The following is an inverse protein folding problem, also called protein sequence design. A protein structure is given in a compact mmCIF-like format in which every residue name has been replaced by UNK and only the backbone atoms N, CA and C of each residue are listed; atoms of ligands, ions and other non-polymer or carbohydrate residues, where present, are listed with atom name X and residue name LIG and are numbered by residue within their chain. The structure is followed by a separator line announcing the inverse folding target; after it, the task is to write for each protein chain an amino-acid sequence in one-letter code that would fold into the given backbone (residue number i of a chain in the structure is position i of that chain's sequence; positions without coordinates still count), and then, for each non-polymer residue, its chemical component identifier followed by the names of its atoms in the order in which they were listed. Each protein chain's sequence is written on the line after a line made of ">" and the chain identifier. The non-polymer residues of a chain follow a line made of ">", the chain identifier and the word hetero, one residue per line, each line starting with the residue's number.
data_IF_279901803565
#
_entry.id   IF_279901803565
#
_cell.length_a   1.000
_cell.length_b   1.000
_cell.length_c   1.000
_cell.angle_alpha   90.00
_cell.angle_beta   90.00
_cell.angle_gamma   90.00
#
_symmetry.space_group_name_H-M   'P 1'
#
loop_
_entity.id
_entity.type
_entity.pdbx_description
1 polymer ?
#
# COMPACT_ATOMS: atom_id res chain seq x y z
N UNK A 1 -16.24 19.81 13.17
CA UNK A 1 -15.41 18.28 12.11
C UNK A 1 -13.99 18.29 13.20
N UNK A 2 -13.99 17.06 13.50
CA UNK A 2 -13.37 16.30 14.53
C UNK A 2 -12.07 15.99 13.33
N UNK A 3 -10.73 17.12 13.22
CA UNK A 3 -9.34 16.75 12.56
C UNK A 3 -9.09 15.18 13.28
N UNK A 4 -9.06 14.41 12.54
CA UNK A 4 -8.45 12.98 12.68
C UNK A 4 -6.95 12.57 12.83
N UNK A 5 -6.40 12.40 13.88
CA UNK A 5 -5.06 11.73 13.53
C UNK A 5 -4.66 10.64 13.11
N UNK A 6 -3.41 10.48 12.23
CA UNK A 6 -3.69 9.13 11.65
C UNK A 6 -2.64 8.60 12.40
N UNK A 7 -2.81 7.39 12.76
CA UNK A 7 -2.05 6.48 13.58
C UNK A 7 -1.71 5.33 13.12
N UNK A 8 -0.07 5.36 13.44
CA UNK A 8 0.70 4.42 12.47
C UNK A 8 1.37 3.35 13.02
N UNK A 9 1.38 1.74 12.38
CA UNK A 9 2.64 0.91 13.15
C UNK A 9 3.15 0.30 11.73
N UNK A 10 4.68 -0.03 12.21
CA UNK A 10 4.75 -0.56 10.81
C UNK A 10 5.31 -2.09 11.77
N UNK A 11 5.38 -2.77 11.21
CA UNK A 11 6.79 -4.59 11.80
C UNK A 11 7.06 -4.81 10.16
N UNK A 12 8.11 -5.77 10.63
CA UNK A 12 8.75 -6.06 9.18
C UNK A 12 9.85 -7.38 9.75
N UNK A 13 9.65 -8.99 9.80
CA UNK A 13 10.59 -9.62 9.93
C UNK A 13 10.80 -10.34 8.77
N UNK A 14 12.23 -11.21 9.23
CA UNK A 14 12.90 -12.05 7.92
C UNK A 14 11.68 -13.15 7.96
N UNK A 15 11.55 -13.83 8.95
CA UNK A 15 10.69 -14.95 8.59
C UNK A 15 11.46 -16.02 8.97
N UNK A 16 11.17 -17.46 9.18
CA UNK A 16 11.51 -18.43 9.65
C UNK A 16 12.66 -19.43 8.37
N UNK A 17 12.35 -18.83 6.86
CA UNK A 17 13.01 -19.41 5.74
C UNK A 17 14.02 -18.77 5.92
N UNK A 18 13.84 -17.27 5.22
CA UNK A 18 15.03 -16.97 4.65
C UNK A 18 15.93 -16.17 5.39
N UNK A 19 17.11 -15.84 4.83
CA UNK A 19 18.64 -15.55 5.46
C UNK A 19 18.43 -13.73 5.46
N UNK A 20 17.97 -13.09 4.88
CA UNK A 20 17.65 -11.60 4.79
C UNK A 20 16.43 -11.49 4.40
N UNK A 21 15.97 -10.09 4.71
CA UNK A 21 14.88 -9.47 4.80
C UNK A 21 14.61 -8.37 3.35
N UNK A 22 14.08 -8.71 2.46
CA UNK A 22 14.20 -7.84 1.12
C UNK A 22 13.05 -7.12 1.13
N UNK A 23 11.79 -6.93 2.13
CA UNK A 23 10.75 -6.21 2.02
C UNK A 23 11.59 -4.70 2.82
N UNK A 24 10.66 -3.66 2.29
CA UNK A 24 11.11 -2.16 2.76
C UNK A 24 9.91 -1.49 2.79
N UNK A 25 9.90 -1.67 4.16
CA UNK A 25 8.33 -0.63 4.47
C UNK A 25 8.58 1.16 4.71
N UNK A 26 7.58 2.03 4.13
CA UNK A 26 7.93 3.34 4.16
C UNK A 26 6.35 3.90 4.89
N UNK A 27 6.95 5.07 5.99
CA UNK A 27 5.69 5.49 6.68
C UNK A 27 5.64 6.73 7.18
N UNK A 28 6.06 7.96 6.28
CA UNK A 28 6.38 9.20 7.07
C UNK A 28 5.07 10.25 6.00
N UNK A 29 4.88 11.34 6.59
CA UNK A 29 4.46 12.57 6.01
C UNK A 29 3.43 12.28 5.02
N UNK A 30 2.73 11.56 5.17
CA UNK A 30 0.98 10.89 4.53
C UNK A 30 1.30 9.99 3.32
N UNK A 31 2.85 9.32 3.06
CA UNK A 31 2.75 8.11 1.90
C UNK A 31 3.30 7.02 3.29
N UNK A 32 2.77 5.72 2.69
CA UNK A 32 2.80 4.44 3.39
C UNK A 32 2.44 3.33 2.54
N UNK A 33 4.35 2.60 2.41
CA UNK A 33 4.23 1.76 1.23
C UNK A 33 4.98 0.99 2.09
N UNK A 34 4.63 -0.35 1.08
CA UNK A 34 5.41 -1.91 1.32
C UNK A 34 6.52 -1.78 -0.26
N UNK A 35 7.17 -2.54 0.03
CA UNK A 35 7.74 -2.48 -0.86
C UNK A 35 8.86 -4.00 -0.81
N UNK A 36 7.96 -5.14 -1.48
CA UNK A 36 8.66 -6.42 -1.30
C UNK A 36 9.98 -6.90 -2.48
N UNK A 37 11.01 -6.40 -2.00
CA UNK A 37 12.02 -7.05 -3.00
C UNK A 37 12.29 -8.68 -3.28
N UNK A 38 12.41 -8.47 -4.94
CA UNK A 38 12.95 -9.80 -5.66
C UNK A 38 13.88 -9.71 -6.73
N UNK A 39 14.28 -10.70 -6.54
CA UNK A 39 15.65 -11.09 -8.02
C UNK A 39 17.10 -12.03 -7.09
N UNK A 40 17.65 -12.35 -7.02
CA UNK A 40 19.15 -13.36 -6.85
C UNK A 40 19.65 -12.65 -6.06
N UNK A 41 20.35 -12.55 -4.79
CA UNK A 41 21.19 -12.39 -3.75
C UNK A 41 20.60 -10.83 -3.43
N UNK A 42 21.37 -9.57 -3.55
CA UNK A 42 21.44 -8.55 -2.66
C UNK A 42 20.19 -7.39 -3.58
N UNK A 43 20.16 -8.26 -4.63
CA UNK A 43 19.37 -7.19 -5.68
C UNK A 43 17.60 -6.63 -5.43
N UNK A 44 17.31 -7.87 -4.79
CA UNK A 44 15.51 -7.29 -4.43
C UNK A 44 16.26 -6.29 -3.16
N UNK A 45 16.89 -6.94 -1.66
CA UNK A 45 16.72 -5.91 -0.98
C UNK A 45 16.59 -4.38 -1.23
N UNK A 46 18.06 -3.99 -2.17
CA UNK A 46 18.80 -2.95 -2.50
C UNK A 46 17.32 -1.86 -3.36
N UNK A 47 16.23 -3.05 -4.65
CA UNK A 47 15.60 -2.66 -5.70
C UNK A 47 14.24 -1.65 -4.75
N UNK A 48 14.01 -2.85 -3.09
CA UNK A 48 13.02 -2.08 -2.38
C UNK A 48 13.26 -1.30 -1.65
N UNK A 49 14.96 -1.13 -1.58
CA UNK A 49 14.82 0.28 -0.73
C UNK A 49 15.14 1.13 -1.50
N UNK A 50 16.02 1.49 -3.08
CA UNK A 50 15.36 2.36 -3.85
C UNK A 50 14.17 3.12 -4.12
N UNK A 51 13.29 2.10 -4.22
CA UNK A 51 11.49 2.06 -3.91
C UNK A 51 11.45 2.90 -2.88
N UNK A 52 11.65 2.56 -1.95
CA UNK A 52 11.39 3.58 -0.73
C UNK A 52 11.89 4.37 -0.58
N UNK A 53 13.07 4.48 -1.32
CA UNK A 53 14.04 6.23 -1.15
C UNK A 53 12.93 7.29 -2.31
N UNK A 54 12.67 6.98 -3.23
CA UNK A 54 11.65 7.86 -4.17
C UNK A 54 10.20 7.89 -3.78
N UNK A 55 9.93 7.36 -2.78
CA UNK A 55 8.20 7.48 -1.82
C UNK A 55 8.72 8.41 -1.34
N UNK A 56 9.78 8.53 -0.39
CA UNK A 56 10.53 9.50 0.43
C UNK A 56 10.63 10.74 -0.06
N UNK A 57 11.25 11.12 -1.53
CA UNK A 57 11.04 12.14 -1.97
C UNK A 57 9.97 13.12 -2.40
N UNK A 58 8.95 11.99 -2.65
CA UNK A 58 7.26 12.02 -2.95
C UNK A 58 6.80 12.52 -1.60
N UNK A 59 7.11 11.86 -0.32
CA UNK A 59 6.64 12.64 0.54
C UNK A 59 7.27 13.58 1.29
N UNK A 60 8.77 13.87 0.88
CA UNK A 60 8.57 15.27 1.31
C UNK A 60 8.00 16.65 0.58
N UNK A 61 7.06 16.46 -0.27
CA UNK A 61 6.05 17.49 -1.50
C UNK A 61 5.15 17.82 -0.30
N UNK A 62 4.99 19.16 -0.05
CA UNK A 62 3.63 19.63 0.39
C UNK A 62 2.23 19.14 0.21
N UNK A 63 2.37 18.70 -1.63
CA UNK A 63 0.98 18.14 -1.82
C UNK A 63 2.00 17.01 -3.10
N UNK A 64 0.23 16.78 -3.41
CA UNK A 64 1.02 15.15 -3.74
C UNK A 64 -0.30 14.75 -4.98
N UNK A 65 -0.31 15.10 -6.54
CA UNK A 65 -1.09 14.77 -7.66
C UNK A 65 -1.02 13.36 -8.14
N UNK A 66 -1.89 12.98 -8.75
CA UNK A 66 -1.99 11.45 -9.46
C UNK A 66 -0.10 11.26 -10.27
N UNK A 67 -0.29 13.30 -11.19
CA UNK A 67 1.04 13.15 -12.19
C UNK A 67 2.32 12.55 -11.07
N UNK A 68 2.61 13.54 -9.75
CA UNK A 68 3.50 12.99 -9.10
C UNK A 68 3.73 11.51 -8.98
N UNK A 69 2.64 10.33 -8.49
CA UNK A 69 2.89 9.48 -8.56
C UNK A 69 3.62 8.38 -9.45
N UNK A 70 2.74 9.11 -10.80
CA UNK A 70 3.29 8.54 -11.76
C UNK A 70 4.59 8.92 -12.33
N UNK A 71 4.58 10.26 -12.28
CA UNK A 71 6.42 10.79 -11.55
C UNK A 71 7.34 9.56 -11.04
N UNK A 72 6.90 9.54 -9.98
CA UNK A 72 7.97 8.93 -8.78
C UNK A 72 8.09 7.23 -9.44
N UNK A 73 6.66 6.30 -9.58
CA UNK A 73 7.21 4.98 -10.09
C UNK A 73 7.99 5.00 -11.49
N UNK A 74 7.66 5.93 -12.66
CA UNK A 74 8.67 6.39 -13.51
C UNK A 74 10.43 6.04 -12.66
N UNK A 75 10.76 6.55 -12.00
CA UNK A 75 11.66 7.43 -11.69
C UNK A 75 12.27 5.88 -10.86
N UNK A 76 11.29 5.62 -10.02
CA UNK A 76 11.39 4.75 -9.45
C UNK A 76 11.94 2.79 -10.25
N UNK A 77 11.37 2.78 -11.56
CA UNK A 77 11.37 1.67 -12.61
C UNK A 77 12.89 2.29 -13.29
N UNK A 78 13.48 3.26 -13.36
CA UNK A 78 14.32 3.25 -14.38
C UNK A 78 15.51 3.06 -13.55
N UNK A 79 15.66 3.82 -12.22
CA UNK A 79 17.16 3.25 -10.89
C UNK A 79 16.97 2.02 -11.13
N UNK A 80 15.69 0.95 -10.93
CA UNK A 80 15.85 -0.28 -10.38
C UNK A 80 16.47 -0.72 -12.39
N UNK A 81 15.93 -0.77 -12.78
CA UNK A 81 16.23 -1.34 -14.14
C UNK A 81 17.95 -1.02 -14.30
N UNK A 82 18.34 -0.14 -13.94
CA UNK A 82 19.85 0.58 -13.92
C UNK A 82 20.64 -0.34 -12.71
N UNK A 83 20.07 -0.61 -11.65
CA UNK A 83 20.89 -1.42 -10.58
C UNK A 83 20.91 -2.78 -10.95
N UNK A 84 19.94 -3.32 -11.74
CA UNK A 84 19.95 -4.90 -12.31
C UNK A 84 20.57 -4.81 -13.55
N UNK A 85 20.98 -3.96 -14.09
CA UNK A 85 22.28 -3.96 -15.32
C UNK A 85 23.51 -3.62 -14.75
N UNK A 86 23.73 -3.09 -13.17
CA UNK A 86 25.24 -3.34 -12.60
C UNK A 86 25.79 -4.13 -11.88
N UNK A 87 24.39 -4.89 -11.64
CA UNK A 87 24.51 -6.16 -10.80
C UNK A 87 24.52 -7.31 -11.36
N UNK A 88 24.62 -7.26 -12.92
CA UNK A 88 24.80 -8.29 -13.90
C UNK A 88 23.37 -8.98 -13.77
N UNK A 89 21.91 -8.90 -13.22
CA UNK A 89 21.60 -9.60 -13.06
C UNK A 89 19.95 -9.04 -13.25
N UNK A 90 18.84 -9.39 -12.61
CA UNK A 90 17.54 -8.82 -12.54
C UNK A 90 17.20 -8.57 -11.05
N UNK A 91 17.38 -6.68 -10.71
CA UNK A 91 16.93 -6.45 -9.34
C UNK A 91 15.01 -5.99 -9.61
N UNK A 92 14.31 -6.17 -8.57
CA UNK A 92 12.83 -5.78 -8.88
C UNK A 92 12.07 -5.61 -7.39
N UNK A 93 11.26 -5.12 -7.29
CA UNK A 93 10.41 -4.66 -6.41
C UNK A 93 8.21 -4.67 -6.57
N UNK A 94 8.21 -5.39 -5.33
CA UNK A 94 6.45 -4.86 -5.46
C UNK A 94 6.38 -3.10 -4.97
N UNK A 95 5.69 -2.32 -5.27
CA UNK A 95 4.94 -1.94 -4.06
C UNK A 95 3.62 -1.79 -4.49
N UNK A 96 3.32 -1.38 -2.85
CA UNK A 96 1.58 -1.28 -2.50
C UNK A 96 1.25 -0.22 -1.47
N UNK A 97 0.53 0.72 -1.50
CA UNK A 97 0.07 1.79 -0.50
C UNK A 97 -0.75 2.69 -0.65
N UNK A 98 -0.55 3.57 0.79
CA UNK A 98 -1.31 4.78 0.02
C UNK A 98 -0.26 6.32 0.15
N UNK A 99 -0.99 6.98 -0.95
CA UNK A 99 -0.64 8.53 -0.87
C UNK A 99 -1.17 9.20 -0.92
N UNK A 100 -1.31 10.48 0.57
CA UNK A 100 -2.67 11.57 0.87
C UNK A 100 -2.46 12.03 -0.12
N UNK A 101 -3.11 13.17 -0.84
CA UNK A 101 -3.07 14.02 -1.49
C UNK A 101 -2.22 15.48 -0.65
N UNK A 102 -2.03 15.74 0.85
CA UNK A 102 -1.48 16.79 1.45
C UNK A 102 -1.10 16.26 2.54
N UNK A 103 -0.28 16.43 3.41
CA UNK A 103 -0.05 16.30 4.95
C UNK A 103 -0.96 16.47 5.76
N UNK A 104 -1.45 15.83 6.06
CA UNK A 104 -2.53 15.78 7.50
C UNK A 104 -1.60 16.74 8.42
N UNK A 105 -0.64 17.10 9.11
CA UNK A 105 -0.08 17.22 9.62
C UNK A 105 -0.02 18.88 9.87
N UNK A 106 -0.69 19.70 8.91
CA UNK A 106 -0.47 21.32 8.55
C UNK A 106 -1.65 21.60 8.40
N UNK A 107 -2.75 21.05 8.61
CA UNK A 107 -4.32 21.03 8.52
C UNK A 107 -4.55 22.75 9.40
N UNK A 108 -3.90 23.25 9.63
CA UNK A 108 -4.29 24.18 10.63
C UNK A 108 -3.93 25.77 10.20
N UNK A 109 -2.89 25.29 8.85
CA UNK A 109 -2.44 26.74 8.41
C UNK A 109 -2.80 26.81 7.30
N UNK A 110 -3.68 26.19 6.08
CA UNK A 110 -4.42 26.42 5.36
C UNK A 110 -5.81 26.45 5.04
N UNK A 111 -6.51 26.42 6.04
CA UNK A 111 -7.46 27.81 5.91
C UNK A 111 -8.02 28.71 5.89
N UNK A 112 -6.91 29.68 5.84
CA UNK A 112 -7.28 30.84 5.39
C UNK A 112 -6.69 31.61 4.17
N UNK A 113 -6.67 30.54 3.14
CA UNK A 113 -5.80 30.81 1.63
C UNK A 113 -7.50 30.48 0.93
N UNK A 114 -8.03 29.81 1.44
CA UNK A 114 -9.63 28.87 0.63
C UNK A 114 -11.06 29.80 0.11
N UNK A 115 -10.99 31.30 0.50
CA UNK A 115 -11.77 32.01 0.65
C UNK A 115 -12.39 32.46 -0.64
N UNK A 116 -11.55 32.55 -2.39
CA UNK A 116 -11.60 32.46 -3.27
C UNK A 116 -11.86 31.78 -4.56
N UNK A 117 -12.23 30.57 -4.94
CA UNK A 117 -12.09 30.29 -6.04
C UNK A 117 -13.59 29.74 -6.19
N UNK A 118 -13.78 29.48 -7.59
CA UNK A 118 -15.27 29.32 -8.64
C UNK A 118 -15.52 27.56 -8.21
N UNK A 119 -16.14 27.19 -8.67
CA UNK A 119 -16.44 25.85 -8.44
C UNK A 119 -15.95 25.04 -9.79
N UNK A 120 -15.16 24.26 -9.04
CA UNK A 120 -14.69 22.14 -9.80
C UNK A 120 -13.09 21.95 -8.60
N UNK A 121 -13.35 22.65 -8.13
CA UNK A 121 -12.39 21.87 -6.37
C UNK A 121 -13.32 21.06 -5.95
N UNK A 122 -13.07 19.72 -6.51
CA UNK A 122 -13.71 18.17 -5.33
C UNK A 122 -12.36 18.43 -4.51
N UNK A 123 -13.33 18.49 -3.24
CA UNK A 123 -12.45 18.69 -2.08
C UNK A 123 -11.85 17.18 -1.33
N UNK A 124 -10.79 17.15 -1.97
CA UNK A 124 -9.92 15.80 -1.99
C UNK A 124 -9.33 15.48 -0.32
N UNK A 125 -9.74 16.32 0.68
CA UNK A 125 -9.43 16.56 2.00
C UNK A 125 -9.87 14.95 3.13
N UNK A 126 -10.74 14.28 2.38
CA UNK A 126 -11.04 13.05 3.02
C UNK A 126 -11.20 11.82 1.98
N UNK A 127 -9.66 11.89 0.74
CA UNK A 127 -9.27 10.86 -0.17
C UNK A 127 -8.04 10.78 -0.29
N UNK A 128 -7.70 9.17 -0.51
CA UNK A 128 -6.39 9.26 -0.60
C UNK A 128 -5.66 8.32 -1.68
N UNK A 129 -4.84 8.28 -2.63
CA UNK A 129 -4.55 7.59 -3.83
C UNK A 129 -3.85 6.06 -2.99
N UNK A 130 -4.34 4.78 -3.30
CA UNK A 130 -4.07 3.72 -3.18
C UNK A 130 -3.26 2.90 -4.27
N UNK A 131 -2.07 2.92 -4.26
CA UNK A 131 -0.89 2.80 -5.68
C UNK A 131 -0.37 1.13 -5.48
N UNK A 132 -0.47 0.32 -6.49
CA UNK A 132 -0.20 -0.39 -6.80
C UNK A 132 0.70 -1.61 -7.65
N UNK A 133 1.95 -2.07 -7.71
CA UNK A 133 2.75 -2.61 -8.53
C UNK A 133 3.40 -3.90 -7.67
N UNK A 134 2.64 -5.01 -8.29
CA UNK A 134 3.11 -6.41 -7.81
C UNK A 134 1.92 -7.04 -7.30
N UNK A 135 2.13 -8.04 -6.47
CA UNK A 135 1.07 -8.38 -5.23
C UNK A 135 1.06 -8.26 -4.20
N UNK A 136 1.82 -7.66 -3.65
CA UNK A 136 1.64 -6.78 -2.52
C UNK A 136 0.46 -6.15 -2.47
N UNK A 137 -0.36 -6.22 -1.22
CA UNK A 137 -1.41 -5.71 -1.17
C UNK A 137 -2.08 -4.91 -0.41
N UNK A 138 -2.88 -3.54 -0.18
CA UNK A 138 -3.61 -2.69 0.46
C UNK A 138 -4.86 -3.39 0.53
N UNK A 139 -5.90 -3.20 2.13
CA UNK A 139 -6.93 -3.78 2.47
C UNK A 139 -7.18 -2.53 2.84
N UNK A 140 -8.66 -2.26 3.10
CA UNK A 140 -9.25 -1.32 3.91
C UNK A 140 -10.35 -2.03 4.69
N UNK A 141 -10.53 -1.64 6.10
CA UNK A 141 -11.87 -2.07 7.25
C UNK A 141 -12.40 -1.01 7.52
N UNK A 142 -13.39 -1.10 7.72
CA UNK A 142 -14.44 0.09 8.20
C UNK A 142 -15.13 0.19 9.79
N UNK A 143 -14.65 1.21 10.40
CA UNK A 143 -15.31 1.21 11.85
C UNK A 143 -17.26 0.52 11.73
N UNK A 144 -17.25 -0.17 12.88
CA UNK A 144 -18.58 -0.04 12.92
C UNK A 144 -19.40 1.02 13.55
N UNK A 145 -20.37 1.22 12.70
CA UNK A 145 -21.18 2.32 13.10
C UNK A 145 -21.80 2.12 14.35
N UNK A 146 -21.44 3.34 15.26
CA UNK A 146 -22.68 3.35 16.25
C UNK A 146 -23.29 4.41 15.73
N UNK A 147 -24.94 3.93 16.15
CA UNK A 147 -25.82 4.58 15.80
C UNK A 147 -26.01 5.94 16.80
N UNK A 148 -25.71 6.01 18.30
CA UNK A 148 -25.96 6.70 18.86
C UNK A 148 -24.35 7.37 19.99
N UNK A 149 -23.70 7.62 19.70
CA UNK A 149 -22.51 7.76 20.18
C UNK A 149 -21.94 9.02 19.90
N UNK A 150 -21.68 10.19 21.04
CA UNK A 150 -20.90 11.52 21.04
C UNK A 150 -19.86 11.30 20.34
N UNK A 151 -19.41 12.12 19.29
CA UNK A 151 -18.14 12.08 18.48
C UNK A 151 -17.05 12.63 18.97
N UNK A 152 -17.28 12.34 20.57
CA UNK A 152 -15.62 12.83 21.72
C UNK A 152 -15.23 11.90 22.42
N UNK A 153 -14.26 11.23 21.58
CA UNK A 153 -13.39 9.72 22.93
C UNK A 153 -13.90 8.43 22.83
N UNK A 154 -14.33 7.97 21.41
CA UNK A 154 -14.67 7.02 21.13
C UNK A 154 -13.39 6.24 20.43
N UNK A 155 -13.16 5.07 21.13
CA UNK A 155 -11.96 4.51 20.50
C UNK A 155 -12.44 3.34 19.48
N UNK A 156 -12.35 3.41 18.32
CA UNK A 156 -13.27 3.22 16.60
C UNK A 156 -13.25 1.31 17.18
N UNK A 157 -14.45 0.80 17.14
CA UNK A 157 -14.68 -0.80 17.12
C UNK A 157 -14.56 -1.13 15.52
N UNK A 158 -13.87 -1.61 15.12
CA UNK A 158 -13.61 -2.15 13.49
C UNK A 158 -14.62 -3.28 13.07
N UNK A 159 -15.16 -3.71 12.08
CA UNK A 159 -16.03 -4.54 11.61
C UNK A 159 -15.28 -5.37 10.82
N UNK A 160 -14.86 -6.31 11.22
CA UNK A 160 -13.84 -7.81 10.45
C UNK A 160 -14.87 -8.17 9.08
N UNK A 161 -15.67 -8.32 9.36
CA UNK A 161 -16.81 -8.63 8.14
C UNK A 161 -16.38 -7.40 6.70
N UNK A 162 -16.35 -6.16 7.07
CA UNK A 162 -15.88 -5.09 6.34
C UNK A 162 -14.94 -5.48 5.37
N UNK A 163 -13.84 -6.19 5.82
CA UNK A 163 -13.12 -6.01 4.92
C UNK A 163 -12.93 -6.03 3.77
N UNK A 164 -11.81 -5.21 2.89
CA UNK A 164 -12.36 -5.36 1.25
C UNK A 164 -10.62 -5.24 0.92
N UNK A 165 -10.30 -5.98 -0.16
CA UNK A 165 -9.03 -5.95 -0.70
C UNK A 165 -9.30 -4.80 -1.94
N UNK A 166 -8.39 -3.61 -1.30
CA UNK A 166 -8.52 -2.26 -2.62
C UNK A 166 -7.91 -2.81 -3.92
N UNK A 167 -6.18 -3.27 -3.90
CA UNK A 167 -5.36 -3.60 -4.70
C UNK A 167 -6.03 -5.16 -5.53
N UNK A 168 -5.27 -4.79 -6.45
CA UNK A 168 -5.62 -6.33 -7.69
C UNK A 168 -4.17 -6.88 -8.00
N UNK A 169 -4.23 -8.08 -7.28
CA UNK A 169 -2.83 -8.76 -7.68
C UNK A 169 -2.00 -8.99 -8.87
N UNK A 170 -1.02 -8.27 -9.60
CA UNK A 170 -0.33 -8.51 -11.08
C UNK A 170 0.26 -9.77 -10.67
N UNK A 171 -0.35 -10.62 -10.75
CA UNK A 171 -0.09 -12.15 -11.10
C UNK A 171 -0.73 -12.89 -12.18
N UNK A 172 0.02 -13.84 -12.42
CA UNK A 172 -0.83 -14.92 -13.25
C UNK A 172 -1.83 -15.65 -12.97
N UNK A 173 -1.90 -15.95 -11.46
CA UNK A 173 -3.28 -16.30 -10.98
C UNK A 173 -4.49 -15.68 -11.17
N UNK A 174 -4.07 -14.40 -10.28
CA UNK A 174 -4.99 -13.14 -10.63
C UNK A 174 -5.48 -12.98 -12.32
N UNK A 175 -4.95 -13.13 -13.64
CA UNK A 175 -5.18 -12.50 -14.63
C UNK A 175 -6.00 -13.82 -15.11
N UNK A 176 -5.60 -14.95 -15.11
CA UNK A 176 -6.55 -16.28 -15.21
C UNK A 176 -7.90 -16.36 -14.86
N UNK A 177 -7.85 -15.92 -13.47
CA UNK A 177 -9.61 -15.65 -12.65
C UNK A 177 -9.92 -14.40 -13.22
N UNK A 178 -9.52 -13.03 -13.71
CA UNK A 178 -10.24 -11.96 -14.28
C UNK A 178 -10.39 -11.91 -15.76
N UNK A 179 -9.64 -13.29 -16.75
CA UNK A 179 -9.89 -13.28 -18.09
C UNK A 179 -11.12 -14.53 -18.12
N UNK A 180 -11.17 -15.15 -16.87
CA UNK A 180 -12.57 -16.27 -16.97
C UNK A 180 -11.97 -17.43 -17.59
N UNK A 181 -10.38 -17.80 -17.70
CA UNK A 181 -10.09 -19.09 -17.84
C UNK A 181 -10.08 -19.71 -16.55
N UNK A 182 -9.88 -19.70 -15.29
CA UNK A 182 -9.81 -20.18 -14.82
C UNK A 182 -10.97 -19.68 -13.38
N UNK A 183 -11.73 -20.43 -12.58
CA UNK A 183 -12.25 -20.63 -10.93
C UNK A 183 -11.37 -19.06 -10.31
N UNK A 184 -11.94 -19.19 -8.86
CA UNK A 184 -10.43 -18.83 -7.98
C UNK A 184 -10.03 -20.15 -7.14
N UNK A 185 -10.60 -21.06 -6.91
CA UNK A 185 -9.89 -22.34 -6.47
C UNK A 185 -9.33 -23.08 -7.02
N UNK A 186 -10.02 -22.91 -8.37
CA UNK A 186 -9.09 -23.80 -9.67
C UNK A 186 -7.37 -23.47 -9.85
N UNK A 187 -7.43 -21.72 -9.66
CA UNK A 187 -5.93 -21.28 -9.94
C UNK A 187 -5.24 -21.07 -9.10
N UNK A 188 -5.48 -21.10 -7.78
CA UNK A 188 -4.93 -21.53 -6.48
C UNK A 188 -4.80 -22.71 -6.55
N UNK A 189 -5.31 -23.66 -6.80
CA UNK A 189 -4.59 -25.14 -6.91
C UNK A 189 -3.73 -25.72 -8.00
N UNK A 190 -3.52 -24.51 -9.16
CA UNK A 190 -2.70 -25.47 -10.51
C UNK A 190 -1.87 -24.12 -10.89
N UNK A 191 -2.07 -22.77 -10.22
CA UNK A 191 -0.85 -21.55 -10.94
C UNK A 191 0.10 -21.63 -9.48
N UNK A 192 1.50 -21.42 -9.27
CA UNK A 192 2.08 -21.19 -8.10
C UNK A 192 1.61 -19.68 -7.89
N UNK A 193 1.56 -19.48 -6.60
CA UNK A 193 1.63 -17.90 -5.97
C UNK A 193 2.46 -17.01 -6.01
N UNK A 194 3.75 -17.06 -6.73
CA UNK A 194 4.57 -16.19 -6.50
C UNK A 194 5.20 -16.01 -7.67
N UNK A 195 4.39 -16.48 -8.85
CA UNK A 195 4.42 -16.01 -10.46
C UNK A 195 3.84 -14.49 -10.62
N UNK A 196 4.37 -13.41 -10.29
CA UNK A 196 4.19 -11.93 -10.30
C UNK A 196 4.01 -11.51 -11.89
N UNK A 197 3.20 -11.03 -12.64
CA UNK A 197 3.61 -10.11 -13.91
C UNK A 197 3.52 -9.00 -14.21
N UNK A 198 3.86 -8.13 -12.87
CA UNK A 198 4.49 -7.12 -13.09
C UNK A 198 5.35 -6.52 -11.49
N UNK A 199 6.47 -5.28 -11.31
CA UNK A 199 7.13 -5.28 -10.60
C UNK A 199 7.81 -3.90 -11.24
N UNK A 200 8.15 -3.05 -10.19
CA UNK A 200 9.48 -2.01 -10.50
C UNK A 200 10.43 -2.64 -10.75
N UNK A 201 11.25 -2.06 -11.76
CA UNK A 201 12.45 -2.81 -12.53
C UNK A 201 12.43 -4.25 -13.37
N UNK A 202 10.86 -4.19 -13.95
CA UNK A 202 10.64 -4.99 -15.02
C UNK A 202 11.27 -4.30 -16.08
N UNK A 203 11.71 -5.38 -17.25
CA UNK A 203 12.61 -4.70 -18.30
C UNK A 203 10.99 -4.23 -19.55
N UNK A 204 10.21 -5.46 -19.52
CA UNK A 204 9.03 -4.89 -20.08
C UNK A 204 8.29 -3.53 -19.80
N UNK A 205 8.26 -2.80 -18.78
CA UNK A 205 7.41 -1.98 -18.44
C UNK A 205 6.84 -2.72 -17.16
N UNK A 206 5.94 -1.12 -17.04
CA UNK A 206 5.13 -1.70 -15.85
C UNK A 206 3.85 -0.65 -16.09
N UNK A 207 2.60 -0.92 -15.34
CA UNK A 207 1.19 -0.64 -15.95
C UNK A 207 0.00 -0.19 -14.28
N UNK A 208 1.22 0.54 -13.47
CA UNK A 208 0.99 0.94 -12.21
C UNK A 208 -0.79 1.14 -11.87
N UNK A 209 -1.24 0.70 -11.01
CA UNK A 209 -2.75 0.83 -10.61
C UNK A 209 -2.79 1.73 -9.71
N UNK A 210 -3.38 2.80 -10.12
CA UNK A 210 -3.79 3.88 -8.68
C UNK A 210 -5.26 3.98 -8.92
N UNK A 211 -6.06 3.80 -7.61
CA UNK A 211 -7.37 3.93 -7.29
C UNK A 211 -7.37 5.24 -6.32
N UNK A 212 -8.41 5.43 -5.70
CA UNK A 212 -8.97 6.78 -4.90
C UNK A 212 -10.02 5.93 -4.20
N UNK A 213 -9.29 6.21 -2.75
CA UNK A 213 -10.07 5.63 -1.68
C UNK A 213 -10.49 6.85 -0.47
N UNK A 214 -11.66 6.47 0.14
CA UNK A 214 -11.78 7.59 1.21
C UNK A 214 -10.96 7.27 2.38
N UNK A 215 -10.32 8.24 3.09
CA UNK A 215 -9.81 8.04 3.92
C UNK A 215 -9.88 7.26 5.33
N UNK A 216 -11.26 7.06 5.83
CA UNK A 216 -11.96 6.92 6.97
C UNK A 216 -12.06 5.34 7.12
N UNK A 217 -11.42 4.78 8.23
CA UNK A 217 -11.32 3.88 8.25
C UNK A 217 -9.73 3.00 8.43
N UNK A 218 -9.81 1.98 9.05
CA UNK A 218 -8.08 1.17 8.70
C UNK A 218 -7.69 0.32 7.59
N UNK A 219 -6.42 1.15 7.13
CA UNK A 219 -6.14 0.44 6.11
C UNK A 219 -4.73 -0.61 6.69
N UNK A 220 -4.75 -2.08 6.11
CA UNK A 220 -3.82 -2.59 5.88
C UNK A 220 -2.77 -3.17 4.96
N UNK A 221 -1.58 -2.40 4.75
CA UNK A 221 -0.37 -2.50 3.59
C UNK A 221 0.07 -3.98 4.19
N UNK A 222 0.48 -4.53 2.90
CA UNK A 222 1.39 -6.12 3.24
C UNK A 222 1.70 -6.42 2.27
N UNK A 223 3.33 -7.18 2.29
CA UNK A 223 3.91 -8.00 1.14
C UNK A 223 3.36 -9.66 1.08
N UNK A 224 3.30 -10.51 0.19
CA UNK A 224 3.35 -11.71 0.52
C UNK A 224 3.33 -12.29 1.53
N UNK A 225 4.83 -12.26 2.27
CA UNK A 225 4.80 -12.74 3.63
C UNK A 225 3.71 -12.84 4.49
N UNK A 226 2.85 -11.53 5.00
CA UNK A 226 1.70 -11.64 5.52
C UNK A 226 0.48 -12.95 4.29
N UNK A 227 0.03 -11.87 3.63
CA UNK A 227 -1.32 -12.59 2.90
C UNK A 227 -0.82 -14.19 2.51
N UNK A 228 0.10 -14.37 2.15
CA UNK A 228 0.35 -15.60 1.88
C UNK A 228 0.46 -16.43 2.61
N UNK A 229 0.57 -16.74 4.21
CA UNK A 229 0.63 -17.29 5.44
C UNK A 229 -1.06 -16.89 6.10
N UNK A 230 -1.28 -15.98 6.15
CA UNK A 230 -2.41 -15.86 6.66
C UNK A 230 -3.63 -15.41 5.91
N UNK A 231 -4.87 -16.26 5.90
CA UNK A 231 -6.13 -15.97 5.41
C UNK A 231 -6.74 -14.70 5.65
N UNK A 232 -7.39 -14.52 4.67
CA UNK A 232 -7.70 -12.45 5.05
C UNK A 232 -8.62 -12.87 6.03
N UNK A 233 -9.94 -13.48 6.16
CA UNK A 233 -10.61 -13.71 7.49
C UNK A 233 -9.51 -13.59 8.75
N UNK A 234 -8.03 -14.35 8.82
CA UNK A 234 -7.84 -13.95 9.96
C UNK A 234 -7.15 -12.85 9.98
N UNK A 235 -6.48 -12.32 9.25
CA UNK A 235 -5.80 -10.73 9.08
C UNK A 235 -7.23 -9.88 9.75
N UNK A 236 -8.70 -9.94 8.87
CA UNK A 236 -9.51 -9.14 9.17
C UNK A 236 -9.75 -9.54 10.66
N UNK A 237 -9.63 -10.46 11.69
CA UNK A 237 -10.40 -10.82 12.75
C UNK A 237 -9.58 -10.28 13.90
N UNK A 238 -7.73 -10.14 13.28
CA UNK A 238 -6.65 -10.07 14.48
C UNK A 238 -6.49 -8.07 13.88
N UNK A 239 -7.03 -7.45 12.60
CA UNK A 239 -6.96 -5.95 12.78
C UNK A 239 -8.11 -5.28 13.15
N UNK A 240 -9.48 -6.07 13.18
CA UNK A 240 -10.55 -5.87 13.93
C UNK A 240 -10.61 -5.77 15.79
N UNK A 241 -9.74 -6.92 16.39
CA UNK A 241 -9.87 -7.36 17.97
C UNK A 241 -8.62 -6.01 18.28
N UNK A 242 -7.83 -5.37 17.57
CA UNK A 242 -6.84 -4.66 18.61
C UNK A 242 -7.42 -2.56 18.22
N UNK A 243 -7.31 -2.18 19.10
CA UNK A 243 -7.93 -0.69 18.78
C UNK A 243 -6.63 -0.07 18.37
N UNK A 244 -5.29 -0.16 19.07
CA UNK A 244 -4.35 0.88 18.37
C UNK A 244 -3.70 -0.32 17.02
N UNK A 245 -2.97 0.57 15.87
CA UNK A 245 -2.55 -0.19 15.10
C UNK A 245 -1.40 -0.84 15.44
N UNK A 246 -0.45 -0.75 16.86
CA UNK A 246 0.96 -1.08 17.07
C UNK A 246 0.70 -2.82 17.59
N UNK A 247 -0.74 -2.74 18.39
CA UNK A 247 -1.36 -4.41 19.45
C UNK A 247 -1.83 -5.45 17.81
N UNK A 248 -2.18 -4.41 16.77
CA UNK A 248 -2.42 -5.39 15.64
C UNK A 248 -1.84 -5.74 14.84
N UNK A 249 -0.45 -5.02 14.36
CA UNK A 249 0.74 -5.97 13.96
C UNK A 249 1.56 -6.36 14.86
N UNK A 250 1.55 -6.63 16.17
CA UNK A 250 2.33 -7.11 16.96
C UNK A 250 1.62 -8.54 17.11
N UNK A 251 0.57 -9.00 17.18
CA UNK A 251 -0.35 -9.83 17.29
C UNK A 251 -0.17 -11.03 15.76
#
# INVERSE_FOLDING_TARGET
>A
MTTGSIRIAMTSDVGLRRKNNQDTGFAQQGVFMVCDGMGGGMGGEQASQLAAQHFAQLAAMPSRTRQDIDDTLARAQHDILDLGDRLGGVAGTTCSGLVLPQDHADSTSARSAALFSDADDQDFSDQTYVVNVGDSRTYHLSPLAHADAPATDIIPVWDAASLIRITRDHSQRQEAIDSGQMLPEEAEATIPRNIITQCLGDPDGIMPDVYVAGLTGRFIICSDGLHGEVPDEQIAAIAAAHSSPQEAVDA
#
